data_IF_858349914167
#
_entry.id   IF_858349914167
#
_cell.length_a   1.000
_cell.length_b   1.000
_cell.length_c   1.000
_cell.angle_alpha   90.00
_cell.angle_beta   90.00
_cell.angle_gamma   90.00
#
_symmetry.space_group_name_H-M   'P 1'
#
loop_
_entity.id
_entity.type
_entity.pdbx_description
1 polymer ?
#
# COMPACT_ATOMS: atom_id res chain seq x y z
N UNK A 1 -26.67 1.37 23.19
CA UNK A 1 -25.90 0.07 23.52
C UNK A 1 -25.78 -0.48 22.56
N UNK A 2 -24.91 -0.57 21.76
CA UNK A 2 -24.35 -1.63 20.68
C UNK A 2 -23.82 -2.65 21.49
N UNK A 3 -23.98 -3.96 21.57
CA UNK A 3 -23.56 -5.12 22.36
C UNK A 3 -22.18 -5.75 21.39
N UNK A 4 -20.81 -5.91 21.98
CA UNK A 4 -19.75 -5.95 20.86
C UNK A 4 -19.73 -7.45 20.81
N UNK A 5 -19.83 -7.50 19.26
CA UNK A 5 -19.44 -8.74 18.54
C UNK A 5 -20.61 -8.91 17.66
N UNK A 6 -21.50 -8.20 16.80
CA UNK A 6 -21.96 -9.04 15.74
C UNK A 6 -22.31 -7.50 15.24
N UNK A 7 -21.57 -6.80 14.14
CA UNK A 7 -22.39 -6.12 13.19
C UNK A 7 -23.35 -6.98 12.37
N UNK A 8 -24.17 -7.24 12.63
CA UNK A 8 -25.37 -7.97 11.90
C UNK A 8 -24.99 -7.81 10.47
N UNK A 9 -24.62 -6.13 9.51
CA UNK A 9 -24.30 -5.83 8.65
C UNK A 9 -23.44 -5.26 8.11
N UNK A 10 -22.09 -5.53 8.38
CA UNK A 10 -20.74 -4.89 8.25
C UNK A 10 -20.77 -3.57 6.99
N UNK A 11 -20.35 -2.76 7.68
CA UNK A 11 -20.01 -1.66 6.17
C UNK A 11 -19.05 -2.34 5.12
N UNK A 12 -19.44 -2.01 3.85
CA UNK A 12 -18.17 -2.17 2.75
C UNK A 12 -17.41 -1.25 2.77
N UNK A 13 -15.65 -1.43 2.96
CA UNK A 13 -15.07 -0.24 2.56
C UNK A 13 -14.10 -0.84 1.37
N UNK A 14 -13.75 -0.32 0.46
CA UNK A 14 -12.96 0.20 -0.46
C UNK A 14 -11.85 0.54 -0.18
N UNK A 15 -10.88 -0.31 -0.69
CA UNK A 15 -9.34 0.56 -0.50
C UNK A 15 -9.27 0.13 -1.55
N UNK A 16 -8.67 1.36 -2.37
CA UNK A 16 -8.06 2.23 -3.43
C UNK A 16 -6.53 2.00 -3.01
N UNK A 17 -5.72 0.62 -4.11
CA UNK A 17 -4.37 0.21 -3.61
C UNK A 17 -4.68 -0.76 -2.58
N UNK A 18 -3.90 -2.01 -2.72
CA UNK A 18 -3.32 -3.24 -1.93
C UNK A 18 -1.58 -3.14 -2.15
N UNK A 19 -0.52 -2.18 -2.06
CA UNK A 19 0.32 -1.90 -1.64
C UNK A 19 0.73 -1.78 0.04
N UNK A 20 1.64 -2.16 0.61
CA UNK A 20 2.35 -1.69 2.21
C UNK A 20 1.31 -1.11 2.80
N UNK A 21 1.48 0.55 2.31
CA UNK A 21 0.45 0.93 3.86
C UNK A 21 -0.90 0.50 3.56
N UNK A 22 -1.85 0.28 1.91
CA UNK A 22 -3.23 -0.04 1.75
C UNK A 22 -3.38 -1.88 2.77
N UNK A 23 -2.68 -2.36 2.54
CA UNK A 23 -2.60 -3.39 2.85
C UNK A 23 -2.75 -3.71 4.42
N UNK A 24 -1.88 -2.71 5.65
CA UNK A 24 -1.87 -2.55 6.86
C UNK A 24 -3.24 -1.68 7.23
N UNK A 25 -3.80 -1.03 6.65
CA UNK A 25 -5.47 -0.56 6.76
C UNK A 25 -6.29 -2.14 6.36
N UNK A 26 -6.17 -2.12 5.33
CA UNK A 26 -6.75 -3.78 4.84
C UNK A 26 -6.74 -4.78 5.84
N UNK A 27 -5.69 -5.18 6.24
CA UNK A 27 -5.66 -5.71 7.81
C UNK A 27 -6.40 -5.45 8.88
N UNK A 28 -6.47 -4.57 9.02
CA UNK A 28 -6.58 -3.29 10.72
C UNK A 28 -8.46 -3.97 10.28
N UNK A 29 -8.49 -3.52 9.12
CA UNK A 29 -10.30 -3.00 8.73
C UNK A 29 -11.08 -4.80 9.14
N UNK A 30 -10.43 -5.72 8.26
CA UNK A 30 -10.48 -7.35 8.01
C UNK A 30 -10.52 -7.97 9.35
N UNK A 31 -9.33 -7.15 10.23
CA UNK A 31 -9.42 -8.14 11.56
C UNK A 31 -10.69 -7.22 12.74
N UNK A 32 -11.23 -5.79 12.30
CA UNK A 32 -12.23 -4.94 12.79
C UNK A 32 -13.63 -5.63 12.73
N UNK A 33 -13.80 -6.86 11.84
CA UNK A 33 -14.75 -7.22 10.76
C UNK A 33 -15.50 -6.89 9.92
N UNK A 34 -14.83 -5.28 8.99
CA UNK A 34 -16.08 -5.27 8.24
C UNK A 34 -15.37 -5.82 6.92
N UNK A 35 -16.42 -5.63 5.79
CA UNK A 35 -16.24 -6.40 4.43
C UNK A 35 -15.15 -5.19 3.79
N UNK A 36 -13.96 -5.81 3.46
CA UNK A 36 -12.87 -5.09 2.47
C UNK A 36 -13.08 -5.78 1.69
N UNK A 37 -12.80 -4.75 0.42
CA UNK A 37 -12.75 -5.07 -1.19
C UNK A 37 -11.41 -4.26 -1.33
N UNK A 38 -10.29 -4.76 -1.72
CA UNK A 38 -9.21 -3.24 -2.73
C UNK A 38 -8.93 -4.02 -4.20
N UNK A 39 -8.70 -2.66 -4.58
CA UNK A 39 -8.38 -2.49 -5.88
C UNK A 39 -7.06 -2.38 -6.45
N UNK A 40 -6.52 -2.60 -7.52
CA UNK A 40 -4.95 -2.23 -7.72
C UNK A 40 -4.69 -2.50 -8.96
N UNK A 41 -3.38 -2.20 -9.56
CA UNK A 41 -2.83 -2.25 -11.09
C UNK A 41 -2.70 -3.62 -11.37
N UNK A 42 -2.76 -3.93 -12.60
CA UNK A 42 -2.51 -5.16 -13.22
C UNK A 42 -0.80 -5.77 -13.09
N UNK A 43 -0.27 -4.90 -12.80
CA UNK A 43 1.13 -4.88 -12.37
C UNK A 43 1.80 -3.98 -11.68
N UNK A 44 1.85 -4.42 -10.24
CA UNK A 44 2.13 -3.89 -9.08
C UNK A 44 3.64 -3.62 -8.33
N UNK A 45 3.74 -2.23 -8.66
CA UNK A 45 5.31 -1.81 -8.55
C UNK A 45 5.56 -2.23 -6.75
N UNK A 46 5.14 -3.20 -6.36
CA UNK A 46 5.55 -3.32 -4.88
C UNK A 46 6.76 -3.82 -4.60
N UNK A 47 7.65 -3.32 -4.04
CA UNK A 47 8.85 -3.76 -3.48
C UNK A 47 8.77 -4.53 -2.41
N UNK A 48 7.92 -4.44 -1.35
CA UNK A 48 7.58 -5.11 -0.12
C UNK A 48 6.28 -6.19 -0.41
N UNK A 49 6.33 -6.60 -1.77
CA UNK A 49 5.01 -7.52 -2.04
C UNK A 49 4.84 -8.81 -1.05
N UNK A 50 5.62 -8.76 -0.11
CA UNK A 50 5.35 -10.32 0.71
C UNK A 50 4.51 -9.84 2.06
N UNK A 51 4.01 -8.59 2.22
CA UNK A 51 3.69 -7.78 3.54
C UNK A 51 2.11 -7.07 2.51
N UNK A 52 1.98 -7.47 1.11
CA UNK A 52 0.87 -6.75 0.25
C UNK A 52 -0.31 -7.50 0.24
N UNK A 53 -1.31 -7.14 -0.46
CA UNK A 53 -2.37 -7.97 -0.42
C UNK A 53 -2.54 -7.72 -1.95
N UNK A 54 -2.05 -6.76 -2.30
CA UNK A 54 -1.63 -6.66 -4.14
C UNK A 54 -1.35 -7.80 -4.65
N UNK A 55 -0.51 -8.58 -3.72
CA UNK A 55 0.64 -9.72 -4.36
C UNK A 55 -0.50 -10.95 -5.20
N UNK A 56 -1.72 -11.01 -4.54
CA UNK A 56 -2.64 -11.82 -5.04
C UNK A 56 -3.00 -11.84 -6.54
N UNK A 57 -3.00 -10.68 -6.90
CA UNK A 57 -3.10 -10.66 -8.41
C UNK A 57 -2.08 -11.52 -9.36
N UNK A 58 -0.86 -11.41 -8.82
CA UNK A 58 -0.01 -12.16 -9.71
C UNK A 58 -0.07 -13.86 -8.95
N UNK A 59 -0.73 -14.17 -7.68
CA UNK A 59 -0.32 -15.50 -7.25
C UNK A 59 -1.82 -16.20 -7.35
N UNK A 60 -2.85 -15.35 -7.82
CA UNK A 60 -4.25 -16.07 -7.93
C UNK A 60 -4.51 -15.51 -6.21
N UNK A 61 -4.02 -15.70 -5.27
CA UNK A 61 -4.00 -15.50 -3.66
C UNK A 61 -2.68 -15.40 -3.12
N UNK A 62 -2.90 -14.54 -2.02
CA UNK A 62 -1.97 -14.52 -0.80
C UNK A 62 -2.30 -13.58 0.48
N UNK A 63 -1.41 -14.26 1.17
CA UNK A 63 -1.50 -14.72 2.58
C UNK A 63 -0.79 -13.28 3.54
N UNK A 64 -1.17 -12.30 4.12
CA UNK A 64 -0.76 -11.30 4.71
C UNK A 64 -1.15 -11.30 6.52
N UNK A 65 0.28 -11.83 7.33
CA UNK A 65 -0.19 -12.16 8.53
C UNK A 65 -1.84 -12.56 9.20
N UNK A 66 -1.90 -14.10 8.36
CA UNK A 66 -3.08 -14.93 8.64
C UNK A 66 -4.10 -14.62 8.14
N UNK A 67 -4.37 -13.48 7.13
CA UNK A 67 -5.59 -13.10 6.49
C UNK A 67 -5.06 -13.54 4.75
N UNK A 68 -5.90 -14.22 4.39
CA UNK A 68 -6.00 -13.91 2.90
C UNK A 68 -6.63 -13.21 1.68
N UNK A 69 -5.90 -12.53 1.23
CA UNK A 69 -6.06 -11.42 -0.19
C UNK A 69 -6.30 -12.80 -1.62
N UNK A 70 -7.36 -12.92 -1.98
CA UNK A 70 -8.17 -13.70 -3.14
C UNK A 70 -8.40 -12.93 -4.66
N UNK A 71 -7.47 -12.72 -5.78
CA UNK A 71 -8.02 -12.15 -6.84
C UNK A 71 -9.03 -12.75 -7.47
N UNK A 72 -9.64 -11.69 -7.91
CA UNK A 72 -11.14 -12.00 -8.70
C UNK A 72 -11.13 -11.27 -9.53
N UNK A 73 -12.25 -11.61 -10.39
CA UNK A 73 -12.11 -11.48 -11.96
C UNK A 73 -13.46 -10.25 -11.98
N UNK A 74 -14.23 -10.00 -10.51
CA UNK A 74 -15.67 -9.23 -10.93
C UNK A 74 -15.91 -8.72 -9.28
N UNK A 75 -16.68 -8.05 -9.18
CA UNK A 75 -17.30 -7.69 -8.18
C UNK A 75 -18.21 -8.55 -7.06
N UNK A 76 -19.05 -9.12 -7.89
CA UNK A 76 -20.15 -10.40 -7.93
C UNK A 76 -18.97 -11.57 -7.21
N UNK A 77 -17.93 -11.65 -7.15
CA UNK A 77 -17.37 -12.56 -6.25
C UNK A 77 -17.22 -12.32 -4.67
N UNK A 78 -16.91 -10.66 -4.74
CA UNK A 78 -16.90 -10.53 -3.46
C UNK A 78 -17.73 -11.36 -1.89
N UNK A 79 -18.66 -11.42 -2.43
CA UNK A 79 -19.18 -12.31 -0.83
C UNK A 79 -19.24 -13.53 -0.64
N UNK A 80 -18.56 -13.87 -1.96
CA UNK A 80 -18.14 -15.67 -1.81
C UNK A 80 -16.74 -15.49 -0.85
N UNK A 81 -15.53 -14.75 -0.97
CA UNK A 81 -14.35 -14.50 -0.81
C UNK A 81 -14.29 -13.96 1.10
N UNK A 82 -15.31 -12.95 0.84
CA UNK A 82 -15.96 -12.39 2.52
C UNK A 82 -16.56 -13.86 3.52
N UNK A 83 -17.50 -14.42 3.17
CA UNK A 83 -17.85 -16.08 3.23
C UNK A 83 -16.71 -16.80 3.84
N UNK A 84 -15.45 -16.84 2.79
CA UNK A 84 -14.48 -17.41 3.07
C UNK A 84 -13.14 -16.69 4.07
N UNK A 85 -13.70 -15.84 4.52
CA UNK A 85 -13.02 -14.63 5.82
C UNK A 85 -11.35 -14.39 5.26
N UNK A 86 -12.04 -13.77 3.61
CA UNK A 86 -10.78 -13.68 2.80
C UNK A 86 -11.12 -12.04 2.45
N UNK A 87 -9.97 -11.21 1.81
CA UNK A 87 -10.03 -9.89 1.04
C UNK A 87 -10.29 -10.40 -0.23
N UNK A 88 -11.40 -10.11 -1.30
CA UNK A 88 -11.45 -9.89 -2.42
C UNK A 88 -10.50 -8.22 -2.95
N UNK A 89 -9.39 -8.71 -4.19
CA UNK A 89 -8.47 -8.00 -4.72
C UNK A 89 -9.23 -8.15 -6.49
N UNK A 90 -9.05 -6.81 -6.21
CA UNK A 90 -9.73 -6.88 -8.42
C UNK A 90 -8.63 -5.41 -9.01
N UNK A 91 -8.47 -5.43 -10.00
CA UNK A 91 -7.57 -5.33 -10.88
C UNK A 91 -8.47 -3.74 -11.23
N UNK A 92 -8.75 -3.09 -10.83
CA UNK A 92 -9.45 -1.50 -11.27
C UNK A 92 -9.01 -0.34 -10.61
N UNK A 93 -7.89 -0.40 -11.51
CA UNK A 93 -7.15 1.49 -11.22
C UNK A 93 -8.27 2.53 -11.13
N UNK A 94 -8.87 2.45 -11.94
CA UNK A 94 -10.02 3.52 -12.39
C UNK A 94 -11.07 3.69 -11.54
N UNK A 95 -11.65 2.88 -10.42
CA UNK A 95 -12.49 2.37 -10.11
C UNK A 95 -14.21 1.87 -10.84
N UNK A 96 -14.11 1.98 -12.15
CA UNK A 96 -15.26 1.43 -12.70
C UNK A 96 -15.86 0.61 -12.57
N UNK A 97 -15.75 -0.34 -10.93
CA UNK A 97 -16.16 -1.28 -10.96
C UNK A 97 -16.90 -0.60 -9.59
N UNK A 98 -16.70 0.89 -9.25
CA UNK A 98 -17.41 1.18 -8.07
C UNK A 98 -18.63 1.65 -7.84
N UNK A 99 -19.54 1.73 -8.91
CA UNK A 99 -21.04 1.55 -8.42
C UNK A 99 -22.11 0.15 -8.75
N UNK A 100 -20.77 -0.65 -8.67
CA UNK A 100 -21.36 -2.22 -8.70
C UNK A 100 -21.14 -2.39 -7.08
N UNK A 101 -19.80 -2.34 -6.68
CA UNK A 101 -19.19 -2.33 -5.39
C UNK A 101 -20.35 -1.52 -4.33
N UNK A 102 -20.70 -0.19 -4.40
CA UNK A 102 -21.25 0.52 -3.98
C UNK A 102 -21.04 0.76 -2.56
N UNK A 103 -19.96 1.03 -2.25
CA UNK A 103 -19.11 0.88 -0.74
C UNK A 103 -20.13 2.26 0.20
N UNK A 104 -20.03 2.12 1.24
CA UNK A 104 -19.76 2.57 2.69
C UNK A 104 -19.05 3.60 2.63
N UNK A 105 -17.02 3.06 2.27
CA UNK A 105 -16.52 3.77 2.66
C UNK A 105 -15.54 3.71 1.57
N UNK A 106 -14.98 4.49 1.20
CA UNK A 106 -13.57 4.57 0.21
C UNK A 106 -12.31 5.29 0.72
N UNK A 107 -11.13 4.38 1.00
CA UNK A 107 -10.61 4.91 1.36
C UNK A 107 -8.94 4.60 -0.07
N UNK A 108 -8.62 6.23 -0.37
CA UNK A 108 -7.22 6.48 -1.39
C UNK A 108 -6.39 5.63 -0.84
N UNK A 109 -5.68 5.03 -1.29
CA UNK A 109 -4.28 4.30 -0.39
C UNK A 109 -3.23 4.15 -1.56
N UNK A 110 -3.26 4.95 -2.44
CA UNK A 110 -2.52 4.42 -3.62
C UNK A 110 -0.89 4.94 -3.72
N UNK A 111 -1.16 6.23 -2.56
CA UNK A 111 -0.25 7.02 -2.20
C UNK A 111 0.76 7.64 -3.28
N UNK A 112 0.18 7.80 -4.18
CA UNK A 112 0.48 8.74 -5.02
C UNK A 112 0.64 10.47 -5.12
N UNK A 113 0.91 11.09 -4.21
CA UNK A 113 1.40 12.17 -3.51
C UNK A 113 0.22 13.30 -4.70
N UNK A 114 -1.02 13.20 -5.51
CA UNK A 114 -1.76 13.43 -6.11
C UNK A 114 -3.07 12.59 -6.05
N UNK A 115 -3.80 13.52 -6.27
CA UNK A 115 -5.39 12.88 -6.20
C UNK A 115 -5.50 12.32 -8.00
N UNK A 116 -5.66 11.23 -7.91
CA UNK A 116 -5.94 10.52 -9.29
C UNK A 116 -7.67 10.08 -9.94
N UNK A 117 -8.36 11.14 -9.38
CA UNK A 117 -9.84 11.15 -9.44
C UNK A 117 -10.52 10.35 -8.56
N UNK A 118 -10.06 10.40 -7.16
CA UNK A 118 -11.10 10.15 -6.40
C UNK A 118 -11.91 11.57 -5.75
N UNK A 119 -13.13 11.43 -5.51
CA UNK A 119 -14.06 12.39 -4.86
C UNK A 119 -14.90 11.74 -3.80
N UNK A 120 -14.83 13.17 -3.08
CA UNK A 120 -15.86 13.58 -1.65
C UNK A 120 -17.21 12.44 -1.75
N UNK A 121 -17.98 12.69 -3.36
CA UNK A 121 -18.81 11.90 -3.33
C UNK A 121 -19.28 10.38 -3.91
N UNK A 122 -17.49 9.88 -3.89
CA UNK A 122 -17.02 8.00 -4.57
C UNK A 122 -17.87 7.60 -3.20
N UNK A 123 -18.15 8.01 -1.97
CA UNK A 123 -19.15 6.83 -1.27
C UNK A 123 -19.25 7.76 -0.13
N UNK A 124 -20.56 7.73 0.72
CA UNK A 124 -20.67 8.50 2.18
C UNK A 124 -19.70 8.59 2.97
N UNK A 125 -18.67 7.62 3.38
CA UNK A 125 -17.52 8.33 4.02
C UNK A 125 -15.69 8.11 2.65
N UNK A 126 -15.51 9.31 2.64
CA UNK A 126 -14.23 9.25 1.74
C UNK A 126 -12.99 9.62 2.28
N UNK A 127 -11.61 8.78 2.69
CA UNK A 127 -11.04 9.05 3.40
C UNK A 127 -9.66 8.93 2.64
N UNK A 128 -8.49 10.33 1.85
CA UNK A 128 -7.17 10.22 1.44
C UNK A 128 -6.48 10.25 2.44
N UNK A 129 -5.19 9.34 1.71
CA UNK A 129 -3.71 8.97 2.39
C UNK A 129 -3.01 10.04 2.05
N UNK A 130 -2.28 10.54 3.08
CA UNK A 130 -1.26 11.66 2.87
C UNK A 130 -1.86 12.53 1.41
N UNK A 131 -0.54 13.28 1.28
CA UNK A 131 -0.58 14.35 0.41
C UNK A 131 -1.47 14.41 -0.96
N UNK A 132 -2.02 15.09 -1.46
CA UNK A 132 -2.49 14.86 -2.73
C UNK A 132 -3.94 15.31 -2.66
N UNK A 133 -4.59 15.12 -1.24
CA UNK A 133 -6.24 15.89 -1.21
C UNK A 133 -6.00 16.76 0.27
N UNK A 134 -6.95 17.17 -0.12
CA UNK A 134 -7.93 18.48 0.28
C UNK A 134 -8.76 17.86 1.68
N UNK A 135 -9.18 17.60 2.64
CA UNK A 135 -10.24 17.59 3.36
C UNK A 135 -11.10 18.52 3.29
N UNK A 136 -12.45 18.27 3.29
CA UNK A 136 -13.56 18.37 3.52
C UNK A 136 -13.56 19.24 1.57
N UNK A 137 -13.03 19.19 1.08
CA UNK A 137 -13.34 19.45 -0.41
C UNK A 137 -13.07 18.02 -1.89
N UNK A 138 -11.88 17.34 -1.49
CA UNK A 138 -11.62 16.52 -2.77
C UNK A 138 -12.01 14.62 -1.82
N UNK A 139 -12.19 14.90 -0.52
CA UNK A 139 -12.49 13.72 0.45
C UNK A 139 -12.99 14.17 1.41
N UNK A 140 -13.62 13.37 2.61
CA UNK A 140 -14.66 13.50 3.29
C UNK A 140 -13.01 13.75 4.56
N UNK A 141 -12.08 13.62 4.46
CA UNK A 141 -10.53 13.31 5.72
C UNK A 141 -9.74 12.88 4.89
N UNK A 142 -8.36 13.40 5.52
CA UNK A 142 -7.20 13.14 5.59
C UNK A 142 -6.64 12.70 6.01
N UNK A 143 -5.63 11.40 5.79
CA UNK A 143 -5.20 10.76 7.07
C UNK A 143 -3.29 11.28 6.61
N UNK A 144 -2.36 11.63 7.72
CA UNK A 144 -1.68 12.19 7.87
C UNK A 144 -0.37 11.08 8.14
N UNK A 145 0.27 10.95 6.82
CA UNK A 145 1.13 9.45 6.60
C UNK A 145 2.72 9.69 6.62
N UNK A 146 3.52 11.12 6.28
CA UNK A 146 4.34 11.30 6.58
C UNK A 146 4.66 10.87 8.31
N UNK A 147 6.07 10.10 8.37
CA UNK A 147 6.16 9.91 10.39
C UNK A 147 6.75 11.10 10.80
N UNK A 148 6.23 11.00 12.21
CA UNK A 148 6.67 12.21 12.86
C UNK A 148 5.45 12.52 13.73
N UNK A 149 5.30 13.49 14.88
CA UNK A 149 4.27 13.63 15.35
C UNK A 149 2.73 13.58 15.06
N UNK A 150 2.41 13.68 13.89
CA UNK A 150 1.38 13.78 13.43
C UNK A 150 0.93 12.31 12.49
N UNK A 151 1.73 11.36 12.97
CA UNK A 151 1.37 9.98 11.50
C UNK A 151 0.44 9.80 12.13
N UNK A 152 -0.93 9.02 11.40
CA UNK A 152 -1.92 8.53 11.41
C UNK A 152 -2.67 9.91 12.30
N UNK A 153 -2.41 11.48 11.94
CA UNK A 153 -3.30 11.93 12.10
C UNK A 153 -5.27 12.29 11.54
N UNK A 154 -6.01 11.62 11.48
CA UNK A 154 -7.32 12.62 10.50
C UNK A 154 -7.33 13.72 10.64
N UNK A 155 -7.38 14.31 9.65
CA UNK A 155 -7.22 16.13 9.18
C UNK A 155 -8.71 16.28 8.65
N UNK A 156 -9.63 17.27 9.01
CA UNK A 156 -10.73 17.44 8.54
C UNK A 156 -11.18 18.49 7.83
N UNK A 157 -10.12 19.34 7.76
CA UNK A 157 -10.02 20.14 6.91
C UNK A 157 -8.45 20.81 6.61
N UNK A 158 -8.63 20.93 5.43
CA UNK A 158 -7.32 21.35 4.56
C UNK A 158 -6.31 19.65 4.32
N UNK A 159 -4.89 19.70 4.02
CA UNK A 159 -3.99 19.35 3.91
C UNK A 159 -2.72 18.32 4.76
N UNK A 160 -2.67 17.34 4.43
CA UNK A 160 -1.70 16.93 4.79
C UNK A 160 -0.08 17.49 4.90
N UNK A 161 0.82 16.84 5.67
CA UNK A 161 2.27 17.74 5.36
C UNK A 161 2.79 17.38 3.76
N UNK A 162 3.46 18.04 2.98
CA UNK A 162 4.17 18.58 1.46
C UNK A 162 4.55 16.94 1.76
N UNK A 163 4.92 16.18 0.59
CA UNK A 163 5.67 15.13 0.59
C UNK A 163 7.44 15.44 0.74
N UNK A 164 8.37 15.34 1.71
CA UNK A 164 9.91 15.95 1.87
C UNK A 164 10.55 14.95 0.82
N UNK A 165 10.13 14.02 -0.39
CA UNK A 165 11.22 13.36 -1.02
C UNK A 165 12.21 12.23 -0.61
N UNK A 166 12.47 12.40 1.33
CA UNK A 166 13.32 11.77 1.78
C UNK A 166 12.56 10.79 2.39
N UNK A 167 13.02 9.22 1.84
CA UNK A 167 12.64 8.44 2.77
C UNK A 167 13.16 8.27 4.61
N UNK A 168 11.92 7.85 5.06
CA UNK A 168 12.11 7.63 6.23
C UNK A 168 13.83 6.88 7.34
N UNK A 169 14.32 7.67 8.04
CA UNK A 169 15.47 7.05 8.56
C UNK A 169 14.94 6.11 9.39
N UNK A 170 15.77 4.97 9.01
CA UNK A 170 16.32 3.68 10.04
C UNK A 170 17.53 3.63 10.51
N UNK A 171 18.05 3.63 11.79
CA UNK A 171 19.30 4.05 12.82
C UNK A 171 20.22 4.76 11.71
N UNK A 172 19.69 5.84 11.62
CA UNK A 172 20.04 7.25 10.78
C UNK A 172 20.26 7.38 9.07
N UNK A 173 19.83 6.01 9.09
CA UNK A 173 20.38 5.66 6.66
C UNK A 173 18.72 6.17 6.58
N UNK A 174 18.57 7.15 5.28
CA UNK A 174 17.45 7.63 4.73
C UNK A 174 17.70 7.41 3.55
N UNK A 175 18.28 7.97 2.57
CA UNK A 175 18.68 7.68 1.02
C UNK A 175 19.21 6.71 0.77
N UNK A 176 19.88 6.04 1.53
CA UNK A 176 21.13 5.17 1.36
C UNK A 176 20.45 3.58 1.51
N UNK A 177 19.37 3.14 1.90
CA UNK A 177 18.61 2.07 2.26
C UNK A 177 17.61 2.18 1.33
N UNK A 178 17.41 3.20 0.30
CA UNK A 178 16.84 2.57 -0.74
C UNK A 178 17.02 2.74 -1.84
N UNK A 179 16.57 1.34 -2.92
CA UNK A 179 17.41 1.53 -4.09
C UNK A 179 16.45 2.23 -5.81
N UNK A 180 16.89 2.77 -5.94
CA UNK A 180 15.60 3.61 -7.29
C UNK A 180 16.42 2.59 -8.62
N UNK A 181 16.09 2.83 -9.32
CA UNK A 181 16.25 2.24 -10.97
C UNK A 181 16.93 3.14 -11.45
N UNK A 182 18.47 2.62 -11.75
CA UNK A 182 19.20 3.51 -12.54
C UNK A 182 18.40 3.74 -14.48
N UNK A 183 17.74 3.40 -14.92
CA UNK A 183 16.58 3.41 -16.17
C UNK A 183 16.01 2.33 -16.11
N UNK A 184 15.02 2.79 -17.61
CA UNK A 184 14.24 2.18 -18.01
C UNK A 184 14.82 0.01 -18.38
N UNK A 185 13.36 -0.73 -18.27
CA UNK A 185 14.07 -1.85 -18.33
C UNK A 185 13.26 -2.72 -17.78
N UNK A 186 13.69 -3.90 -17.81
CA UNK A 186 13.00 -5.28 -17.38
C UNK A 186 13.99 -5.65 -15.88
N UNK A 187 13.75 -5.85 -15.10
CA UNK A 187 13.76 -6.02 -13.73
C UNK A 187 14.29 -7.27 -13.29
N UNK A 188 15.86 -7.75 -12.99
CA UNK A 188 16.21 -9.21 -12.58
C UNK A 188 16.74 -9.26 -11.41
N UNK A 189 16.00 -10.05 -10.01
CA UNK A 189 16.64 -9.51 -9.18
C UNK A 189 17.85 -10.85 -9.22
N UNK A 190 18.61 -10.20 -7.91
CA UNK A 190 19.99 -11.56 -8.19
C UNK A 190 20.10 -11.76 -6.54
N UNK A 191 19.26 -11.30 -5.17
CA UNK A 191 18.84 -11.91 -4.34
C UNK A 191 17.56 -12.05 -3.82
N UNK A 192 17.43 -12.41 -2.60
CA UNK A 192 15.88 -12.43 -2.11
C UNK A 192 15.67 -11.68 -1.04
N UNK A 193 14.79 -11.50 -0.88
CA UNK A 193 13.86 -11.00 0.39
C UNK A 193 14.42 -11.66 1.56
N UNK A 194 14.32 -11.04 2.64
CA UNK A 194 15.69 -11.77 4.03
C UNK A 194 16.68 -12.26 3.87
N UNK A 195 17.20 -11.68 2.45
CA UNK A 195 18.97 -12.19 2.43
C UNK A 195 19.87 -11.41 2.93
N UNK A 196 21.03 -11.78 3.89
CA UNK A 196 22.26 -9.96 3.98
C UNK A 196 22.91 -9.76 2.98
N UNK A 197 23.02 -8.82 3.07
CA UNK A 197 23.79 -7.89 2.20
C UNK A 197 24.53 -6.98 2.54
N UNK A 198 26.09 -6.62 1.78
CA UNK A 198 26.73 -5.57 2.08
C UNK A 198 26.97 -4.67 0.93
N UNK A 199 27.49 -3.03 1.19
CA UNK A 199 27.75 -2.64 0.59
C UNK A 199 28.40 -2.79 -0.62
N UNK A 200 27.79 -2.86 -1.79
CA UNK A 200 28.25 -2.90 -3.19
C UNK A 200 28.05 -4.12 -3.76
N UNK A 201 27.31 -4.81 -3.04
CA UNK A 201 26.67 -6.74 -3.33
C UNK A 201 26.00 -5.74 -4.59
N UNK A 202 25.05 -6.70 -6.01
CA UNK A 202 24.40 -6.78 -6.82
C UNK A 202 23.18 -7.38 -6.23
N UNK A 203 22.06 -6.44 -6.34
CA UNK A 203 20.74 -7.06 -5.86
C UNK A 203 19.73 -7.16 -6.97
N UNK A 204 20.39 -6.75 -7.77
CA UNK A 204 19.62 -6.93 -9.21
C UNK A 204 20.08 -6.37 -10.45
N UNK A 205 19.08 -6.79 -11.53
CA UNK A 205 20.26 -6.23 -12.41
C UNK A 205 19.16 -5.53 -13.64
N UNK A 206 18.63 -4.64 -14.45
CA UNK A 206 18.06 -3.63 -15.04
C UNK A 206 18.13 -4.49 -16.62
N UNK A 207 17.43 -4.97 -17.27
CA UNK A 207 18.09 -4.81 -18.92
C UNK A 207 17.56 -4.33 -19.71
N UNK A 208 17.97 -3.41 -21.02
CA UNK A 208 17.44 -2.32 -21.49
C UNK A 208 17.89 -2.85 -22.93
N UNK A 209 17.48 -4.07 -23.76
CA UNK A 209 17.71 -4.83 -25.07
C UNK A 209 19.23 -5.33 -24.81
N UNK A 210 20.37 -5.20 -25.70
CA UNK A 210 21.69 -5.43 -24.59
C UNK A 210 22.28 -4.67 -23.64
N UNK A 211 21.82 -3.47 -23.35
CA UNK A 211 22.49 -2.77 -21.53
C UNK A 211 21.88 -3.71 -20.93
N UNK A 212 22.85 -4.09 -19.91
CA UNK A 212 22.86 -4.60 -18.63
C UNK A 212 23.25 -3.53 -17.44
N UNK A 213 22.31 -2.65 -16.63
CA UNK A 213 22.84 -1.84 -15.23
C UNK A 213 22.65 -2.49 -14.06
N UNK A 214 23.67 -2.53 -13.69
CA UNK A 214 23.40 -3.08 -12.13
C UNK A 214 22.54 -2.19 -11.25
N UNK A 215 21.82 -3.25 -10.08
CA UNK A 215 21.27 -2.49 -8.85
C UNK A 215 22.05 -2.60 -7.73
N UNK A 216 23.04 -1.54 -7.18
CA UNK A 216 23.77 -2.28 -5.78
C UNK A 216 23.17 -1.79 -5.11
N UNK A 217 23.67 -2.64 -3.45
CA UNK A 217 23.03 -2.09 -2.16
C UNK A 217 24.11 -0.95 -2.12
N UNK A 218 23.59 0.08 -1.55
CA UNK A 218 24.39 1.43 -0.91
C UNK A 218 24.48 1.19 0.83
N UNK A 219 24.35 -0.02 1.38
CA UNK A 219 24.40 0.18 3.03
C UNK A 219 24.06 -1.80 3.04
N UNK A 220 24.76 -1.81 4.15
CA UNK A 220 24.82 -3.58 4.95
C UNK A 220 23.40 -3.78 5.11
N UNK A 221 22.69 -5.00 5.26
CA UNK A 221 21.92 -4.92 5.82
C UNK A 221 20.75 -6.19 5.54
N UNK A 222 19.35 -6.31 5.93
CA UNK A 222 18.92 -7.45 5.26
C UNK A 222 18.00 -6.73 4.24
N UNK A 223 17.43 -7.17 2.67
CA UNK A 223 17.12 -6.87 1.93
C UNK A 223 15.53 -7.18 2.31
N UNK A 224 14.90 -5.94 2.40
CA UNK A 224 14.00 -6.00 3.32
C UNK A 224 12.36 -5.98 2.00
N UNK A 225 12.82 -5.35 0.99
CA UNK A 225 11.87 -4.80 -0.58
C UNK A 225 12.57 -5.08 -1.89
N UNK A 226 12.47 -6.15 -2.57
CA UNK A 226 12.92 -6.05 -4.08
C UNK A 226 12.01 -6.10 -4.50
N UNK A 227 11.96 -6.01 -6.07
CA UNK A 227 11.30 -5.74 -7.10
C UNK A 227 11.20 -7.21 -7.57
N UNK A 228 9.95 -8.05 -7.83
CA UNK A 228 10.14 -9.07 -8.69
C UNK A 228 10.96 -9.14 -9.95
N UNK A 229 11.20 -10.51 -10.30
CA UNK A 229 11.84 -10.23 -11.83
C UNK A 229 10.80 -10.11 -12.64
N UNK A 230 10.99 -9.76 -13.62
CA UNK A 230 10.46 -9.57 -14.87
C UNK A 230 9.15 -8.30 -15.15
N UNK A 231 9.44 -7.73 -13.62
CA UNK A 231 8.86 -5.81 -13.52
C UNK A 231 9.28 -5.25 -14.80
N UNK A 232 8.13 -5.23 -15.49
CA UNK A 232 8.90 -3.79 -16.23
C UNK A 232 8.99 -2.22 -15.68
N UNK A 233 10.31 -1.43 -15.94
CA UNK A 233 10.39 -0.29 -15.39
C UNK A 233 10.24 0.59 -16.53
N UNK A 234 9.15 1.39 -16.42
CA UNK A 234 8.99 2.68 -17.49
C UNK A 234 9.34 3.90 -16.29
N UNK A 235 10.04 4.40 -17.31
CA UNK A 235 10.88 6.03 -16.95
C UNK A 235 9.98 6.98 -17.16
N UNK A 236 8.93 7.71 -16.71
CA UNK A 236 8.56 8.96 -17.17
C UNK A 236 9.55 10.16 -18.11
N UNK A 237 9.08 10.35 -19.05
CA UNK A 237 9.46 11.52 -20.03
C UNK A 237 10.54 12.43 -19.22
N UNK A 238 9.43 13.04 -17.74
CA UNK A 238 10.76 13.92 -17.40
C UNK A 238 11.38 13.85 -16.39
N UNK A 239 11.98 12.33 -16.20
CA UNK A 239 12.88 11.58 -15.34
C UNK A 239 12.80 11.83 -13.70
N UNK A 240 11.36 12.66 -13.57
CA UNK A 240 11.51 13.35 -11.87
C UNK A 240 10.45 12.09 -11.04
N UNK A 241 9.91 11.09 -11.55
CA UNK A 241 9.81 9.80 -10.68
C UNK A 241 10.48 8.63 -10.32
N UNK A 242 11.55 8.45 -9.53
CA UNK A 242 12.32 7.68 -9.14
C UNK A 242 11.82 6.55 -8.76
N UNK A 243 11.71 5.46 -9.84
CA UNK A 243 10.76 4.12 -9.44
C UNK A 243 12.16 3.24 -8.36
N UNK A 244 10.97 2.94 -7.16
CA UNK A 244 11.98 2.40 -6.29
C UNK A 244 12.06 0.87 -6.32
N UNK A 245 13.13 -0.24 -6.45
CA UNK A 245 13.60 -1.11 -6.81
C UNK A 245 13.63 -2.03 -5.50
N UNK A 246 14.14 -1.12 -4.78
CA UNK A 246 14.47 -2.08 -3.43
C UNK A 246 14.82 -1.01 -1.89
N UNK A 247 14.80 -1.76 -0.71
CA UNK A 247 14.97 -1.19 0.51
C UNK A 247 15.97 -2.29 1.24
N UNK A 248 17.44 -2.10 1.57
CA UNK A 248 17.74 -2.68 2.50
C UNK A 248 17.69 -1.63 4.16
N UNK A 249 17.76 -3.10 4.92
CA UNK A 249 17.04 -2.74 6.55
C UNK A 249 18.58 -2.56 7.31
N UNK A 250 18.93 -1.64 7.99
CA UNK A 250 20.38 -2.23 8.21
C UNK A 250 19.54 -2.43 10.21
N UNK A 251 19.20 -2.82 10.72
CA UNK A 251 18.90 -3.29 11.99
C UNK A 251 19.33 -5.37 11.77
N UNK A 252 19.36 -5.41 10.88
CA UNK A 252 19.55 -6.62 10.25
C UNK A 252 18.46 -7.86 10.69
N UNK A 253 16.83 -7.23 11.09
CA UNK A 253 15.78 -8.49 11.25
C UNK A 253 15.08 -8.92 10.00
N UNK A 254 15.46 -10.16 9.91
CA UNK A 254 14.34 -11.04 8.48
C UNK A 254 13.18 -10.62 9.04
N UNK A 255 12.62 -11.05 9.99
CA UNK A 255 11.37 -10.97 10.37
C UNK A 255 10.28 -9.95 10.31
N UNK A 256 10.98 -8.42 9.68
CA UNK A 256 10.42 -7.13 9.50
C UNK A 256 10.35 -7.16 7.85
N UNK A 257 10.97 -8.14 7.40
CA UNK A 257 10.68 -8.68 5.99
C UNK A 257 8.86 -9.35 5.66
N UNK A 258 8.26 -9.90 6.55
CA UNK A 258 7.16 -10.70 6.47
C UNK A 258 6.38 -10.45 7.55
N UNK A 259 5.99 -9.61 8.11
CA UNK A 259 5.12 -8.81 8.91
C UNK A 259 4.86 -7.52 8.37
N UNK A 260 3.97 -6.97 8.52
CA UNK A 260 3.02 -5.71 8.59
C UNK A 260 3.71 -4.72 9.40
N UNK A 261 4.07 -3.39 8.82
CA UNK A 261 5.37 -2.15 9.24
C UNK A 261 4.53 -1.58 10.54
N UNK A 262 5.02 -1.13 11.48
CA UNK A 262 5.11 -0.13 12.64
C UNK A 262 3.60 1.00 11.81
N UNK A 263 4.22 1.37 10.74
CA UNK A 263 3.40 2.78 10.09
C UNK A 263 2.33 2.45 9.78
N UNK A 264 2.29 1.39 8.72
CA UNK A 264 1.25 0.68 7.90
C UNK A 264 0.21 0.02 9.01
N UNK A 265 0.42 -0.81 10.19
CA UNK A 265 -0.25 -1.00 11.79
C UNK A 265 -0.88 0.90 12.10
N UNK A 266 0.19 1.85 12.63
CA UNK A 266 -0.66 2.83 13.01
C UNK A 266 -1.87 3.48 11.99
N UNK A 267 -1.46 3.43 10.49
CA UNK A 267 -2.34 4.08 9.47
C UNK A 267 -3.37 3.33 9.81
N UNK A 268 -3.45 1.89 9.70
CA UNK A 268 -4.81 1.10 9.81
C UNK A 268 -5.81 1.26 11.10
N UNK A 269 -4.99 1.42 12.18
CA UNK A 269 -5.47 1.55 13.46
C UNK A 269 -6.45 3.19 13.27
N UNK A 270 -5.39 4.08 13.09
CA UNK A 270 -5.94 5.84 12.53
C UNK A 270 -7.28 5.49 11.52
N UNK A 271 -7.39 5.28 10.45
CA UNK A 271 -8.30 4.99 9.58
C UNK A 271 -9.90 3.88 10.12
N UNK A 272 -9.41 2.89 11.05
CA UNK A 272 -10.15 2.55 12.11
C UNK A 272 -11.20 3.14 12.89
N UNK A 273 -10.14 3.99 13.39
CA UNK A 273 -10.98 5.19 14.52
C UNK A 273 -11.62 6.29 13.78
N UNK A 274 -11.16 6.68 12.53
CA UNK A 274 -12.08 7.78 12.02
C UNK A 274 -13.12 6.94 11.42
N UNK A 275 -13.17 5.83 10.91
CA UNK A 275 -14.61 4.50 10.53
C UNK A 275 -15.24 4.68 12.19
N UNK A 276 -15.22 4.60 13.03
CA UNK A 276 -16.00 4.43 14.13
C UNK A 276 -16.37 5.38 14.50
N UNK A 277 -15.53 6.83 14.26
CA UNK A 277 -16.16 8.26 14.92
C UNK A 277 -17.31 8.82 14.01
N UNK A 278 -17.27 8.39 12.51
CA UNK A 278 -18.19 8.52 11.77
C UNK A 278 -19.18 7.46 11.91
N UNK A 279 -19.10 6.28 12.11
CA UNK A 279 -20.25 5.32 12.42
C UNK A 279 -21.42 5.76 13.64
N UNK A 280 -20.70 6.32 14.51
CA UNK A 280 -21.04 6.96 15.54
C UNK A 280 -21.47 8.55 15.22
N UNK A 281 -22.36 8.81 14.41
CA UNK A 281 -22.16 10.22 14.18
C UNK A 281 -21.47 11.53 14.16
N UNK A 282 -20.35 11.50 14.42
CA UNK A 282 -19.07 12.33 14.31
C UNK A 282 -18.95 12.78 12.93
N UNK A 283 -18.47 14.33 12.69
CA UNK A 283 -18.50 14.80 11.34
C UNK A 283 -16.98 15.06 11.16
#
# INVERSE_FOLDING_TARGET
MMTPGNLADPPVVLIRGAGEQASGVGWALHRAGFRVVMTEIAQPLMVRWPVCFGTAILEGSWEVEGIRGMHIESPQDCPRVWQQGGIPILVDPDLKHLPQIRPDILIDAIMAKRNLGTTIASAPLTIGMGPGFCAGKDVHRVLETNRGHNLGRLINSGYAEPNTGIPEAVLGYTKERVLYAPGAGIFEAKCRIGEEVRVGDILGLIQQGEQITPVQGNLGGVVRGLLRSGTVIIMNENNDARIKVGDIDPRFKEEYCWTVSDKARTLGTSVLLGIIEWMNGGR
#
